data_IF_162083205344
#
_entry.id   IF_162083205344
#
_cell.length_a   1.000
_cell.length_b   1.000
_cell.length_c   1.000
_cell.angle_alpha   90.00
_cell.angle_beta   90.00
_cell.angle_gamma   90.00
#
_symmetry.space_group_name_H-M   'P 1'
#
loop_
_entity.id
_entity.type
_entity.pdbx_description
1 polymer ?
#
# COMPACT_ATOMS: atom_id res chain seq x y z
N UNK A 1 13.54 -14.17 13.93
CA UNK A 1 14.17 -13.15 14.35
C UNK A 1 15.52 -13.52 15.44
N UNK A 2 16.62 -13.61 15.18
CA UNK A 2 17.22 -14.00 16.16
C UNK A 2 17.39 -13.06 17.27
N UNK A 3 17.31 -13.27 18.74
CA UNK A 3 17.76 -12.18 19.79
C UNK A 3 19.50 -12.67 19.81
N UNK A 4 20.51 -11.03 19.27
CA UNK A 4 21.64 -11.31 19.64
C UNK A 4 22.27 -11.98 20.87
N UNK A 5 22.67 -13.54 20.86
CA UNK A 5 23.33 -13.31 22.31
C UNK A 5 24.46 -12.96 22.29
N UNK A 6 24.90 -12.12 22.17
CA UNK A 6 26.26 -11.09 22.13
C UNK A 6 26.33 -9.73 22.30
N UNK A 7 27.33 -8.69 23.23
CA UNK A 7 27.53 -7.56 23.10
C UNK A 7 27.58 -6.70 22.02
N UNK A 8 26.61 -7.32 21.28
CA UNK A 8 26.06 -5.66 19.87
C UNK A 8 25.79 -4.74 20.57
N UNK A 9 26.24 -3.23 20.70
CA UNK A 9 25.47 -2.22 21.09
C UNK A 9 24.36 -2.17 20.29
N UNK A 10 23.00 -2.07 20.83
CA UNK A 10 21.82 -1.89 20.43
C UNK A 10 21.72 -0.31 20.42
N UNK A 11 21.12 0.07 19.13
CA UNK A 11 21.44 1.21 18.47
C UNK A 11 19.73 1.64 18.75
N UNK A 12 19.50 2.77 19.76
CA UNK A 12 18.25 2.79 19.90
C UNK A 12 18.09 3.80 18.88
N UNK A 13 16.60 3.70 18.32
CA UNK A 13 16.06 5.30 17.65
C UNK A 13 15.81 6.26 18.79
N UNK A 14 16.04 7.43 17.51
CA UNK A 14 16.43 8.60 18.90
C UNK A 14 15.14 9.55 19.10
N UNK A 15 15.30 9.92 20.48
CA UNK A 15 14.06 10.03 21.44
C UNK A 15 12.62 10.61 20.53
N UNK A 16 13.08 11.49 19.29
CA UNK A 16 12.00 12.52 18.26
C UNK A 16 11.70 11.82 17.60
N UNK A 17 12.08 10.69 16.87
CA UNK A 17 11.95 9.52 16.12
C UNK A 17 10.49 8.74 16.90
N UNK A 18 10.87 8.65 18.06
CA UNK A 18 9.87 7.29 18.86
C UNK A 18 8.67 8.12 19.02
N UNK A 19 8.76 9.25 19.34
CA UNK A 19 7.43 10.46 19.99
C UNK A 19 6.58 10.23 18.44
N UNK A 20 6.85 10.78 17.20
CA UNK A 20 5.68 10.53 16.44
C UNK A 20 5.93 9.16 15.07
N UNK A 21 6.26 8.34 15.65
CA UNK A 21 6.63 6.82 15.04
C UNK A 21 4.93 6.13 15.70
N UNK A 22 4.59 5.35 14.65
CA UNK A 22 3.29 4.56 14.60
C UNK A 22 3.93 3.16 15.51
N UNK A 23 4.95 2.79 15.69
CA UNK A 23 5.40 1.91 16.19
C UNK A 23 6.90 2.25 17.14
N UNK A 24 6.44 3.03 18.36
CA UNK A 24 7.44 4.14 19.11
C UNK A 24 8.31 2.70 19.45
N UNK A 25 8.52 1.64 19.93
CA UNK A 25 9.57 0.92 20.56
C UNK A 25 8.93 -0.94 20.12
N UNK A 26 10.19 -1.37 20.88
CA UNK A 26 10.11 -3.31 20.69
C UNK A 26 8.77 -3.94 21.21
N UNK A 27 8.89 -3.25 22.59
CA UNK A 27 7.55 -4.05 23.09
C UNK A 27 5.88 -3.72 22.15
N UNK A 28 5.57 -2.60 21.41
CA UNK A 28 4.71 -2.76 20.91
C UNK A 28 4.46 -3.29 19.64
N UNK A 29 5.68 -2.89 18.88
CA UNK A 29 5.86 -4.11 17.57
C UNK A 29 5.91 -5.42 18.01
N UNK A 30 6.11 -6.19 19.18
CA UNK A 30 5.70 -7.85 19.71
C UNK A 30 4.21 -8.24 19.83
N UNK A 31 4.08 -7.28 20.51
CA UNK A 31 2.46 -7.15 20.58
C UNK A 31 1.76 -7.25 18.83
N UNK A 32 2.07 -6.23 18.40
CA UNK A 32 1.56 -6.25 16.94
C UNK A 32 1.72 -7.45 16.41
N UNK A 33 3.21 -7.91 16.37
CA UNK A 33 2.99 -9.17 15.57
C UNK A 33 2.83 -9.98 16.05
N UNK A 34 2.76 -10.50 17.30
CA UNK A 34 1.77 -11.52 17.80
C UNK A 34 0.62 -11.40 17.86
N UNK A 35 0.17 -10.62 17.27
CA UNK A 35 -1.74 -10.49 17.02
C UNK A 35 -1.85 -11.00 15.76
N UNK A 36 -0.57 -10.45 14.79
CA UNK A 36 -0.72 -10.73 13.33
C UNK A 36 -0.24 -12.57 13.04
N UNK A 37 0.24 -12.80 14.02
CA UNK A 37 0.21 -14.55 14.03
C UNK A 37 -1.37 -15.09 14.60
N UNK A 38 -1.31 -14.88 15.88
CA UNK A 38 -2.12 -15.61 16.65
C UNK A 38 -3.70 -15.08 16.27
N UNK A 39 -4.12 -14.14 15.79
CA UNK A 39 -5.70 -13.47 14.84
C UNK A 39 -5.22 -12.90 13.72
N UNK A 40 -4.67 -13.77 12.60
CA UNK A 40 -4.20 -12.96 11.20
C UNK A 40 -5.39 -12.59 10.43
N UNK A 41 -6.61 -13.14 10.58
CA UNK A 41 -8.06 -12.37 9.94
C UNK A 41 -8.45 -11.54 10.77
N UNK A 42 -8.81 -11.28 11.90
CA UNK A 42 -8.78 -9.75 12.75
C UNK A 42 -8.00 -8.69 12.34
N UNK A 43 -6.80 -9.19 12.61
CA UNK A 43 -5.16 -8.11 11.74
C UNK A 43 -5.68 -7.71 10.81
N UNK A 44 -5.89 -8.84 9.82
CA UNK A 44 -6.06 -7.57 8.10
C UNK A 44 -7.17 -7.42 8.36
N UNK A 45 -8.20 -7.63 8.67
CA UNK A 45 -9.55 -6.93 8.17
C UNK A 45 -9.64 -5.58 8.75
N UNK A 46 -8.60 -5.15 10.32
CA UNK A 46 -8.73 -3.45 10.67
C UNK A 46 -7.85 -3.25 9.44
N UNK A 47 -6.58 -3.77 9.42
CA UNK A 47 -5.64 -3.13 8.28
C UNK A 47 -6.71 -2.66 6.76
N UNK A 48 -7.87 -3.51 6.38
CA UNK A 48 -8.07 -3.50 5.20
C UNK A 48 -9.34 -2.34 5.27
N UNK A 49 -9.59 -2.00 6.77
CA UNK A 49 -10.61 -0.73 7.01
C UNK A 49 -10.03 0.63 6.67
N UNK A 50 -9.11 0.81 6.64
CA UNK A 50 -8.38 1.90 6.40
C UNK A 50 -8.05 2.30 4.87
N UNK A 51 -8.74 1.59 3.97
CA UNK A 51 -8.81 1.37 2.58
C UNK A 51 -10.39 1.89 1.72
N UNK A 52 -10.36 2.46 1.41
CA UNK A 52 -11.76 2.79 0.50
C UNK A 52 -12.05 1.48 -0.83
N UNK A 53 -12.84 0.79 -0.24
CA UNK A 53 -13.41 -0.24 -0.86
C UNK A 53 -15.09 0.23 -1.93
N UNK A 54 -14.85 -0.09 -3.22
CA UNK A 54 -16.11 0.08 -4.00
C UNK A 54 -17.17 -0.96 -3.83
N UNK A 55 -16.62 -2.37 -3.35
CA UNK A 55 -17.23 -3.20 -2.60
C UNK A 55 -16.21 -4.23 -1.69
N UNK A 56 -16.88 -3.95 -0.47
CA UNK A 56 -16.38 -4.40 0.40
C UNK A 56 -15.88 -6.30 0.62
N UNK A 57 -15.17 -6.59 1.16
CA UNK A 57 -15.43 -8.27 0.86
C UNK A 57 -16.62 -8.75 2.31
N UNK A 58 -16.97 -9.80 2.15
CA UNK A 58 -17.95 -9.87 2.85
C UNK A 58 -17.91 -11.40 3.36
N UNK A 59 -16.97 -12.03 3.22
CA UNK A 59 -16.50 -13.10 3.48
C UNK A 59 -15.33 -12.73 4.25
N UNK A 60 -14.30 -14.22 4.64
CA UNK A 60 -13.19 -13.86 5.26
C UNK A 60 -12.04 -13.14 4.84
N UNK A 61 -11.17 -12.47 5.26
CA UNK A 61 -10.52 -10.99 5.20
C UNK A 61 -8.90 -11.57 4.23
N UNK A 62 -8.80 -13.39 4.61
CA UNK A 62 -7.99 -14.38 4.76
C UNK A 62 -8.11 -15.47 4.54
N UNK A 63 -7.78 -16.23 3.41
CA UNK A 63 -8.04 -18.01 3.62
C UNK A 63 -6.81 -18.56 2.81
N UNK A 64 -6.00 -19.20 3.34
CA UNK A 64 -4.87 -20.05 2.90
C UNK A 64 -5.24 -21.26 3.10
N UNK A 65 -4.45 -22.75 2.17
CA UNK A 65 -3.84 -23.37 2.02
C UNK A 65 -2.01 -23.77 1.87
N UNK A 66 -1.38 -23.76 2.65
CA UNK A 66 0.12 -24.43 2.43
C UNK A 66 0.27 -25.74 2.76
N UNK A 67 -0.28 -26.47 3.00
CA UNK A 67 -0.28 -28.14 3.57
C UNK A 67 -0.50 -28.53 2.36
N UNK A 68 0.14 -29.18 1.80
CA UNK A 68 0.36 -30.35 0.66
C UNK A 68 -0.86 -31.32 0.96
N UNK A 69 -0.93 -31.83 1.87
CA UNK A 69 -1.67 -33.05 2.46
C UNK A 69 -3.50 -32.59 2.45
N UNK A 70 -3.45 -31.50 2.75
CA UNK A 70 -4.98 -30.86 2.57
C UNK A 70 -5.76 -30.43 1.48
N UNK A 71 -5.20 -30.54 0.39
CA UNK A 71 -5.33 -30.23 -0.83
C UNK A 71 -4.83 -29.37 -1.79
N UNK A 72 -5.40 -28.34 -2.34
CA UNK A 72 -4.50 -27.42 -3.31
C UNK A 72 -3.83 -26.56 -2.33
N UNK A 73 -2.51 -26.21 -2.89
CA UNK A 73 -2.33 -24.89 -2.48
C UNK A 73 -2.41 -23.24 -2.76
N UNK A 74 -3.17 -22.27 -1.93
CA UNK A 74 -3.94 -21.59 -2.40
C UNK A 74 -3.71 -20.31 -0.83
N UNK A 75 -3.81 -19.02 -1.63
CA UNK A 75 -3.85 -18.00 -1.17
C UNK A 75 -5.06 -17.06 -1.23
N UNK A 76 -6.27 -16.69 -0.77
CA UNK A 76 -7.09 -16.11 -1.18
C UNK A 76 -7.17 -14.01 0.03
N UNK A 77 -7.04 -13.68 0.11
CA UNK A 77 -7.36 -12.29 0.13
C UNK A 77 -8.41 -11.54 -0.02
N UNK A 78 -9.01 -10.91 0.57
CA UNK A 78 -10.16 -10.20 0.87
C UNK A 78 -11.33 -10.18 -0.65
N UNK A 79 -11.73 -11.70 -0.80
CA UNK A 79 -12.44 -12.66 -1.84
C UNK A 79 -13.38 -11.98 -1.92
N UNK A 80 -13.65 -11.67 -3.39
CA UNK A 80 -15.15 -11.26 -3.61
C UNK A 80 -15.10 -9.03 -3.89
N UNK A 81 -13.97 -8.58 -2.81
CA UNK A 81 -13.80 -7.87 -2.61
C UNK A 81 -13.54 -6.64 -3.63
N UNK A 82 -13.80 -5.76 -4.29
CA UNK A 82 -13.50 -4.30 -5.46
C UNK A 82 -12.81 -3.53 -4.44
N UNK A 83 -11.25 -2.54 -5.45
CA UNK A 83 -11.31 -1.35 -4.97
C UNK A 83 -10.67 -0.80 -6.52
N UNK A 84 -10.06 0.20 -6.45
CA UNK A 84 -9.44 0.84 -7.25
C UNK A 84 -8.38 0.98 -6.62
N UNK A 85 -7.05 0.76 -7.09
CA UNK A 85 -5.51 1.54 -6.65
C UNK A 85 -5.43 3.30 -6.35
N UNK A 86 -5.81 3.35 -8.29
CA UNK A 86 -5.63 5.22 -8.02
C UNK A 86 -6.85 6.29 -7.20
N UNK A 87 -7.18 5.36 -6.48
CA UNK A 87 -8.57 5.92 -6.01
C UNK A 87 -8.11 6.14 -4.66
N UNK A 88 -7.17 4.88 -3.84
CA UNK A 88 -7.30 5.03 -2.82
C UNK A 88 -5.45 5.61 -2.64
N UNK A 89 -4.87 5.79 -3.42
CA UNK A 89 -3.26 6.54 -3.33
C UNK A 89 -3.59 8.10 -4.17
N UNK A 90 -4.62 8.21 -4.85
CA UNK A 90 -4.75 9.54 -5.50
C UNK A 90 -5.83 10.09 -4.79
N UNK A 91 -7.31 10.03 -5.98
CA UNK A 91 -8.21 10.68 -6.19
C UNK A 91 -9.15 10.94 -4.33
N UNK A 92 -8.90 10.00 -3.49
CA UNK A 92 -8.98 9.92 -2.07
C UNK A 92 -8.62 11.02 -1.50
N UNK A 93 -7.41 11.63 -1.90
CA UNK A 93 -6.45 12.36 -1.05
C UNK A 93 -7.08 14.16 -1.30
N UNK A 94 -7.26 13.69 -2.62
CA UNK A 94 -7.87 15.10 -3.40
C UNK A 94 -9.35 15.43 -3.18
N UNK A 95 -9.50 14.74 -3.09
CA UNK A 95 -11.31 14.87 -2.70
C UNK A 95 -11.96 14.89 -1.42
N UNK A 96 -11.09 13.79 -0.65
CA UNK A 96 -11.64 13.37 0.61
C UNK A 96 -10.68 14.02 1.85
N UNK A 97 -9.79 14.23 1.45
CA UNK A 97 -8.33 14.53 2.47
C UNK A 97 -8.46 16.14 1.85
N UNK A 98 -8.59 17.00 1.09
CA UNK A 98 -8.98 18.59 0.49
C UNK A 98 -7.58 18.12 0.65
N UNK A 99 -5.95 17.51 -0.28
CA UNK A 99 -4.96 17.49 -0.14
C UNK A 99 -4.39 18.05 -1.65
N UNK A 100 -5.25 18.51 -2.41
CA UNK A 100 -5.29 18.63 -3.99
C UNK A 100 -4.17 20.01 -4.17
N UNK A 101 -3.60 20.68 -3.64
CA UNK A 101 -2.54 21.65 -3.32
C UNK A 101 -1.63 21.27 -2.74
N UNK A 102 -1.29 20.09 -2.76
CA UNK A 102 -0.17 19.32 -1.41
C UNK A 102 0.48 18.96 -2.27
N UNK A 103 1.86 19.46 -2.78
CA UNK A 103 3.17 18.27 -3.40
C UNK A 103 2.84 16.36 -3.04
N UNK A 104 1.91 16.20 -4.16
CA UNK A 104 2.55 14.80 -4.18
C UNK A 104 3.80 14.02 -4.79
N UNK A 105 4.21 14.32 -5.71
CA UNK A 105 5.55 13.73 -6.51
C UNK A 105 6.23 14.95 -6.67
N UNK A 106 7.70 15.16 -5.85
CA UNK A 106 8.92 15.75 -6.64
C UNK A 106 9.62 15.38 -7.46
N UNK A 107 9.79 15.54 -8.37
CA UNK A 107 10.63 15.34 -9.90
C UNK A 107 12.03 15.82 -9.52
N UNK A 108 12.95 15.06 -9.29
CA UNK A 108 14.59 15.80 -10.09
C UNK A 108 15.00 14.89 -11.25
N UNK A 109 15.27 16.05 -11.99
CA UNK A 109 15.85 15.58 -13.53
C UNK A 109 17.36 15.08 -13.27
N UNK A 110 18.19 14.70 -14.23
CA UNK A 110 19.94 14.40 -14.02
C UNK A 110 20.18 15.42 -13.91
N UNK A 111 20.03 16.91 -14.34
CA UNK A 111 20.96 18.17 -13.99
C UNK A 111 20.25 18.54 -12.41
N UNK A 112 20.65 19.01 -12.02
CA UNK A 112 20.14 20.34 -10.56
C UNK A 112 19.06 21.36 -10.98
N UNK A 113 19.31 21.87 -11.78
CA UNK A 113 18.41 22.44 -12.51
C UNK A 113 17.16 22.02 -12.95
N UNK A 114 17.20 21.10 -13.30
CA UNK A 114 15.73 20.53 -13.52
C UNK A 114 15.58 19.45 -12.78
N UNK A 115 14.42 20.45 -11.96
CA UNK A 115 13.10 19.89 -10.91
C UNK A 115 11.36 19.85 -11.42
N UNK A 116 10.85 19.91 -10.82
CA UNK A 116 9.69 20.17 -10.65
C UNK A 116 8.46 19.20 -9.63
N UNK A 117 7.80 20.13 -9.20
CA UNK A 117 6.45 19.88 -8.15
C UNK A 117 4.98 19.49 -8.81
N UNK A 118 5.01 18.73 -8.17
CA UNK A 118 3.39 17.87 -9.50
C UNK A 118 2.44 17.98 -7.65
N UNK A 119 1.27 18.47 -7.73
CA UNK A 119 0.57 18.48 -7.00
C UNK A 119 -0.25 17.11 -6.78
N UNK A 120 -1.59 16.95 -6.19
CA UNK A 120 -2.19 16.10 -6.16
C UNK A 120 -3.24 16.07 -7.56
N UNK A 121 -3.96 17.38 -7.12
CA UNK A 121 -4.97 17.83 -8.44
C UNK A 121 -4.09 17.90 -9.60
N UNK A 122 -2.99 18.27 -9.73
CA UNK A 122 -2.18 18.04 -10.46
C UNK A 122 -1.82 16.52 -11.35
N UNK A 123 -1.45 16.07 -10.84
CA UNK A 123 -1.17 14.36 -10.61
C UNK A 123 -2.71 13.66 -11.36
N UNK A 124 -3.64 13.92 -10.45
CA UNK A 124 -5.10 13.46 -10.79
C UNK A 124 -5.33 13.65 -12.32
N UNK A 125 -5.19 15.34 -12.81
CA UNK A 125 -5.40 15.86 -13.97
C UNK A 125 -4.97 14.61 -14.68
N UNK A 126 -3.38 14.55 -14.65
CA UNK A 126 -2.49 13.92 -15.52
C UNK A 126 -2.81 12.43 -15.96
N UNK A 127 -3.40 11.61 -14.89
CA UNK A 127 -3.74 10.08 -14.63
C UNK A 127 -4.53 10.08 -15.36
N UNK A 128 -6.13 11.13 -15.15
CA UNK A 128 -7.29 10.97 -15.96
C UNK A 128 -7.27 11.22 -17.93
N UNK A 129 -5.61 12.57 -17.99
CA UNK A 129 -5.65 12.13 -18.95
C UNK A 129 -5.35 10.94 -20.45
N UNK A 130 -4.01 10.23 -19.17
CA UNK A 130 -3.02 9.15 -19.74
C UNK A 130 -4.23 8.06 -19.89
N UNK A 131 -5.10 7.84 -18.69
CA UNK A 131 -6.45 6.67 -18.85
C UNK A 131 -7.15 6.54 -20.11
N UNK A 132 -7.46 8.13 -20.48
CA UNK A 132 -8.45 8.37 -21.28
C UNK A 132 -7.62 7.38 -22.90
N UNK A 133 -6.36 8.10 -23.07
CA UNK A 133 -5.85 8.06 -24.02
C UNK A 133 -5.31 6.60 -24.29
N UNK A 134 -5.41 5.94 -23.15
CA UNK A 134 -4.94 4.45 -22.89
C UNK A 134 -6.55 3.31 -23.58
N UNK A 135 -7.80 3.99 -23.02
CA UNK A 135 -9.09 3.46 -23.31
C UNK A 135 -8.97 3.49 -24.36
N UNK A 136 -8.43 4.71 -25.42
CA UNK A 136 -8.87 5.05 -26.85
C UNK A 136 -7.73 3.80 -27.95
N UNK A 137 -6.66 3.53 -26.85
CA UNK A 137 -6.12 2.70 -27.64
C UNK A 137 -6.39 1.19 -27.58
N UNK A 138 -7.79 1.18 -26.91
CA UNK A 138 -8.34 -0.36 -26.61
C UNK A 138 -7.84 -0.86 -25.58
N UNK A 139 -7.25 -0.24 -24.47
CA UNK A 139 -6.76 -0.89 -23.31
C UNK A 139 -7.88 -1.21 -22.40
N UNK A 140 -8.50 -2.57 -22.43
CA UNK A 140 -9.37 -2.80 -21.27
C UNK A 140 -9.07 -3.64 -20.35
N UNK A 141 -9.77 -3.71 -19.01
CA UNK A 141 -9.39 -4.44 -17.88
C UNK A 141 -9.25 -5.84 -17.75
N UNK A 142 -9.01 -6.76 -19.17
CA UNK A 142 -7.86 -7.42 -19.07
C UNK A 142 -6.57 -8.13 -20.55
N UNK A 143 -6.48 -6.73 -20.82
CA UNK A 143 -5.29 -6.64 -21.37
C UNK A 143 -3.95 -6.35 -20.76
N UNK A 144 -3.26 -7.17 -20.43
CA UNK A 144 -1.84 -6.93 -20.28
C UNK A 144 -1.00 -6.37 -21.44
N UNK A 145 -0.66 -5.07 -20.93
CA UNK A 145 -0.12 -4.43 -21.80
C UNK A 145 1.66 -4.92 -21.38
N UNK A 146 2.48 -5.16 -22.17
CA UNK A 146 3.99 -5.40 -22.23
C UNK A 146 4.53 -4.39 -23.46
N UNK A 147 4.43 -2.97 -22.09
CA UNK A 147 5.19 -2.00 -22.48
C UNK A 147 7.00 -2.71 -22.31
N UNK A 148 8.18 -3.19 -23.39
CA UNK A 148 9.07 -3.20 -23.27
C UNK A 148 9.86 -2.99 -24.93
N UNK A 149 10.50 -2.03 -25.19
CA UNK A 149 12.16 -2.12 -25.40
C UNK A 149 11.73 -2.28 -27.40
N UNK A 150 11.33 -1.43 -28.70
CA UNK A 150 12.68 -0.61 -29.01
C UNK A 150 12.12 0.72 -30.00
#
# INVERSE_FOLDING_TARGET
MVVPDSKEEMFHPPLDLQQDAHVPDFATYLELYKKSIDNPEAFWKEVAAEFYWKKPAIGPVLQYNFDVTKGNIFVKCLEGAKTNMCYNVLDRHVTDGNLGDKVAFYWEGNSPDQHSQITYSQLLSQVCRCSNVLKKLGTNTHNTHTSMTS
#
